data_IF_749892554195
#
_entry.id   IF_749892554195
#
_cell.length_a   1.000
_cell.length_b   1.000
_cell.length_c   1.000
_cell.angle_alpha   90.00
_cell.angle_beta   90.00
_cell.angle_gamma   90.00
#
_symmetry.space_group_name_H-M   'P 1'
#
loop_
_entity.id
_entity.type
_entity.pdbx_description
1 polymer ?
#
# COMPACT_ATOMS: atom_id res chain seq x y z
N UNK A 1 9.96 16.38 -29.40
CA UNK A 1 10.97 16.68 -28.65
C UNK A 1 11.11 17.01 -27.39
N UNK A 2 9.43 18.08 -27.04
CA UNK A 2 9.22 18.60 -25.53
C UNK A 2 9.01 17.64 -24.49
N UNK A 3 8.25 16.16 -25.28
CA UNK A 3 7.52 15.23 -24.45
C UNK A 3 8.56 14.56 -23.57
N UNK A 4 9.74 14.29 -24.16
CA UNK A 4 10.92 13.30 -23.83
C UNK A 4 11.32 13.44 -22.37
N UNK A 5 11.56 14.89 -21.98
CA UNK A 5 11.67 16.00 -21.04
C UNK A 5 11.16 15.94 -19.52
N UNK A 6 9.66 15.42 -19.63
CA UNK A 6 9.06 15.41 -18.71
C UNK A 6 9.07 13.92 -18.10
N UNK A 7 9.65 13.14 -18.49
CA UNK A 7 10.38 11.62 -17.93
C UNK A 7 11.14 11.89 -16.95
N UNK A 8 11.31 12.76 -16.12
CA UNK A 8 12.52 12.81 -15.36
C UNK A 8 11.76 13.85 -13.65
N UNK A 9 10.35 13.54 -14.32
CA UNK A 9 9.39 13.92 -13.27
C UNK A 9 9.50 12.44 -12.29
N UNK A 10 10.28 12.54 -10.88
CA UNK A 10 10.23 11.83 -9.78
C UNK A 10 8.50 11.38 -9.66
N UNK A 11 8.36 10.14 -9.72
CA UNK A 11 6.89 9.48 -10.09
C UNK A 11 6.28 9.65 -8.51
N UNK A 12 5.34 10.15 -7.70
CA UNK A 12 4.53 10.73 -6.84
C UNK A 12 3.80 9.17 -6.42
N UNK A 13 4.21 8.92 -5.24
CA UNK A 13 2.92 8.04 -4.67
C UNK A 13 2.63 8.68 -3.43
N UNK A 14 0.82 9.12 -3.70
CA UNK A 14 -0.01 9.41 -2.95
C UNK A 14 -1.21 8.56 -2.09
N UNK A 15 -0.70 8.69 -0.85
CA UNK A 15 -1.21 7.80 -0.39
C UNK A 15 -2.80 8.87 0.71
N UNK A 16 -3.91 8.71 0.68
CA UNK A 16 -5.49 9.40 1.43
C UNK A 16 -5.80 8.22 2.77
N UNK A 17 -5.46 9.76 3.88
CA UNK A 17 -6.09 8.73 5.06
C UNK A 17 -6.23 9.88 6.04
N UNK A 18 -6.82 9.52 7.34
CA UNK A 18 -7.76 10.23 8.32
C UNK A 18 -6.54 11.23 8.97
N UNK A 19 -7.08 12.02 9.42
CA UNK A 19 -5.63 12.68 10.60
C UNK A 19 -5.67 12.03 11.51
N UNK A 20 -6.07 11.47 11.87
CA UNK A 20 -5.86 10.64 13.34
C UNK A 20 -4.38 9.56 12.63
N UNK A 21 -4.97 8.65 11.59
CA UNK A 21 -3.81 8.42 10.66
C UNK A 21 -2.38 8.90 10.71
N UNK A 22 -2.89 10.19 10.19
CA UNK A 22 -1.32 10.81 10.13
C UNK A 22 -0.89 11.22 11.18
N UNK A 23 -1.05 11.25 12.46
CA UNK A 23 -0.74 11.90 13.70
C UNK A 23 0.07 10.22 14.69
N UNK A 24 -0.86 9.16 14.13
CA UNK A 24 0.02 7.77 14.28
C UNK A 24 1.35 7.59 12.94
N UNK A 25 1.13 8.37 12.43
CA UNK A 25 2.26 7.84 11.35
C UNK A 25 3.38 8.88 11.95
N UNK A 26 3.20 10.34 11.93
CA UNK A 26 4.16 11.03 12.59
C UNK A 26 4.84 11.16 14.10
N UNK A 27 3.79 10.61 15.31
CA UNK A 27 4.54 9.70 16.05
C UNK A 27 5.29 8.19 16.17
N UNK A 28 4.54 7.27 15.13
CA UNK A 28 5.59 6.18 15.30
C UNK A 28 6.86 6.58 14.07
N UNK A 29 6.85 7.45 13.27
CA UNK A 29 7.07 7.39 12.27
C UNK A 29 7.18 6.10 10.86
N UNK A 30 6.22 5.46 10.90
CA UNK A 30 5.85 4.36 10.22
C UNK A 30 4.45 4.39 10.02
N UNK A 31 4.70 3.30 8.09
CA UNK A 31 3.36 3.40 7.62
C UNK A 31 2.77 1.74 8.36
N UNK A 32 1.76 1.82 8.95
CA UNK A 32 1.05 0.65 9.25
C UNK A 32 0.15 0.20 8.30
N UNK A 33 0.31 -1.07 7.68
CA UNK A 33 -0.26 -2.10 6.77
C UNK A 33 -1.96 -2.11 7.20
N UNK A 34 -2.85 -1.97 6.90
CA UNK A 34 -4.09 -2.53 7.42
C UNK A 34 -4.43 -4.01 6.42
N UNK A 35 -5.38 -4.19 7.34
CA UNK A 35 -6.05 -5.71 7.33
C UNK A 35 -6.48 -5.63 5.76
N UNK A 36 -6.48 -6.30 4.91
CA UNK A 36 -7.74 -6.47 3.45
C UNK A 36 -8.70 -6.73 3.85
N UNK A 37 -9.61 -7.21 4.83
CA UNK A 37 -10.83 -7.07 4.77
C UNK A 37 -11.33 -5.54 5.95
N UNK A 38 -10.22 -4.95 5.95
CA UNK A 38 -10.41 -3.53 6.37
C UNK A 38 -10.73 -2.64 5.61
N UNK A 39 -10.46 -2.76 4.00
CA UNK A 39 -10.32 -1.88 3.29
C UNK A 39 -11.57 -2.60 2.77
N UNK A 40 -12.49 -1.39 1.61
CA UNK A 40 -13.78 -1.18 1.22
C UNK A 40 -14.14 -2.49 0.25
N UNK A 41 -12.91 -2.66 -0.76
CA UNK A 41 -13.33 -3.64 -1.97
C UNK A 41 -13.55 -4.98 -1.54
N UNK A 42 -14.39 -6.00 -0.69
CA UNK A 42 -14.69 -7.12 -0.05
C UNK A 42 -14.28 -7.90 -1.53
N UNK A 43 -14.52 -7.17 -3.05
CA UNK A 43 -14.30 -8.03 -4.34
C UNK A 43 -12.54 -8.48 -4.59
N UNK A 44 -11.83 -7.35 -3.57
CA UNK A 44 -10.40 -7.90 -3.46
C UNK A 44 -10.08 -9.14 -3.07
N UNK A 45 -10.85 -9.35 -1.50
CA UNK A 45 -10.57 -10.78 -0.64
C UNK A 45 -11.04 -11.92 -1.34
N UNK A 46 -12.16 -11.58 -2.21
CA UNK A 46 -13.10 -12.75 -2.89
C UNK A 46 -11.83 -13.21 -3.76
N UNK A 47 -11.45 -12.12 -4.36
CA UNK A 47 -10.56 -13.15 -5.82
C UNK A 47 -9.06 -13.73 -5.19
N UNK A 48 -8.99 -13.94 -4.45
CA UNK A 48 -8.00 -14.95 -3.69
C UNK A 48 -7.93 -16.37 -3.38
N UNK A 49 -10.02 -16.58 -3.89
CA UNK A 49 -10.02 -17.94 -3.81
C UNK A 49 -11.05 -18.80 -2.69
N UNK A 50 -10.81 -20.01 -2.75
CA UNK A 50 -12.48 -20.92 -2.09
C UNK A 50 -11.58 -20.84 -0.43
N UNK A 51 -10.87 -20.01 0.06
CA UNK A 51 -10.07 -19.77 1.33
C UNK A 51 -10.39 -18.46 1.52
N UNK A 52 -10.85 -17.67 2.83
CA UNK A 52 -10.81 -16.28 3.37
C UNK A 52 -9.40 -16.17 3.84
N UNK A 53 -8.70 -15.73 2.94
CA UNK A 53 -7.19 -15.54 3.84
C UNK A 53 -7.15 -13.91 3.10
N UNK A 54 -8.11 -13.38 2.96
CA UNK A 54 -7.97 -11.58 3.61
C UNK A 54 -7.72 -11.28 4.39
N UNK A 55 -8.09 -11.98 5.89
CA UNK A 55 -7.70 -11.83 7.27
C UNK A 55 -6.59 -11.83 7.49
N UNK A 56 -5.49 -12.47 6.74
CA UNK A 56 -4.13 -12.81 6.98
C UNK A 56 -3.38 -11.99 5.60
N UNK A 57 -3.93 -10.99 4.94
CA UNK A 57 -3.66 -10.14 4.11
C UNK A 57 -3.49 -8.71 4.69
N UNK A 58 -2.16 -8.04 4.70
CA UNK A 58 -1.83 -6.55 5.05
C UNK A 58 -1.49 -5.95 4.08
N UNK A 59 -2.52 -4.43 3.47
CA UNK A 59 -2.30 -3.92 2.61
C UNK A 59 -2.36 -2.58 3.07
N UNK A 60 -1.43 -1.53 1.81
CA UNK A 60 -1.43 -0.15 1.67
C UNK A 60 -1.76 0.42 0.69
N UNK A 61 -2.95 1.17 0.47
CA UNK A 61 -3.34 1.18 -0.97
C UNK A 61 -2.90 3.18 -1.04
N UNK A 62 -2.43 2.98 -2.50
CA UNK A 62 -1.36 3.86 -2.92
C UNK A 62 -2.01 4.48 -4.28
N UNK A 63 -1.94 6.04 -4.73
CA UNK A 63 -1.83 6.11 -6.29
C UNK A 63 -0.98 6.92 -6.87
N UNK A 64 -0.64 7.04 -8.27
CA UNK A 64 0.32 7.91 -8.40
C UNK A 64 -0.42 8.69 -9.61
N UNK A 65 -1.59 8.61 -9.60
CA UNK A 65 -3.00 9.80 -10.36
C UNK A 65 -2.17 11.41 -9.87
N UNK A 66 -1.67 12.29 -10.40
CA UNK A 66 -1.60 13.95 -10.09
C UNK A 66 -3.04 14.73 -9.25
N UNK A 67 -3.89 14.08 -10.18
CA UNK A 67 -5.54 14.52 -9.87
C UNK A 67 -6.22 13.67 -8.65
N UNK A 68 -6.54 14.71 -8.04
CA UNK A 68 -7.08 14.05 -6.70
C UNK A 68 -8.69 13.46 -7.09
N UNK A 69 -8.81 12.83 -6.15
CA UNK A 69 -10.39 11.82 -6.36
C UNK A 69 -11.27 11.90 -5.21
N UNK A 70 -12.45 12.24 -5.55
CA UNK A 70 -13.38 12.58 -4.93
C UNK A 70 -14.02 11.02 -4.12
N UNK A 71 -13.78 9.77 -4.52
CA UNK A 71 -13.94 8.98 -4.22
C UNK A 71 -12.62 8.33 -3.12
N UNK A 72 -11.60 8.08 -3.21
CA UNK A 72 -10.30 8.08 -2.54
C UNK A 72 -10.36 8.76 -1.27
N UNK A 73 -11.13 10.24 -1.48
CA UNK A 73 -11.46 10.96 -0.35
C UNK A 73 -12.27 10.68 0.77
N UNK A 74 -13.44 9.66 -0.09
CA UNK A 74 -14.79 9.47 0.80
C UNK A 74 -14.50 8.28 1.38
N UNK A 75 -13.20 7.25 0.85
CA UNK A 75 -13.60 6.07 1.17
C UNK A 75 -12.45 5.91 2.20
N UNK A 76 -11.63 6.50 2.17
CA UNK A 76 -9.89 6.50 3.35
C UNK A 76 -9.40 7.77 3.74
N UNK A 77 -10.94 8.90 3.72
CA UNK A 77 -10.21 9.96 4.71
C UNK A 77 -11.57 10.40 5.78
N UNK A 78 -12.23 9.33 5.94
CA UNK A 78 -13.73 9.56 6.77
C UNK A 78 -14.14 10.78 6.40
N UNK A 79 -14.93 10.19 5.56
CA UNK A 79 -16.00 10.82 4.67
C UNK A 79 -15.52 12.76 4.40
N UNK A 80 -14.48 12.92 3.65
CA UNK A 80 -13.78 13.51 3.04
C UNK A 80 -13.17 14.93 4.30
N UNK A 81 -12.77 14.14 5.39
CA UNK A 81 -11.88 14.70 6.12
C UNK A 81 -11.02 14.28 6.64
N UNK A 82 -9.64 14.68 5.44
CA UNK A 82 -8.79 13.60 5.97
C UNK A 82 -8.11 14.50 5.42
N UNK A 83 -5.99 14.00 4.95
CA UNK A 83 -4.93 14.21 4.19
C UNK A 83 -4.92 13.08 3.06
N UNK A 84 -3.97 13.67 2.17
CA UNK A 84 -3.42 12.81 1.28
C UNK A 84 -1.47 13.31 1.25
N UNK A 85 -0.94 12.57 1.84
CA UNK A 85 0.17 12.47 2.46
C UNK A 85 0.73 12.25 0.57
N UNK A 86 2.32 12.70 0.47
CA UNK A 86 2.93 12.27 -1.06
C UNK A 86 4.23 12.08 -0.81
N UNK A 87 4.82 11.12 -1.55
CA UNK A 87 6.32 11.21 -1.25
C UNK A 87 6.96 10.82 -3.08
N UNK A 88 8.19 11.39 -2.86
CA UNK A 88 8.47 11.84 -4.54
C UNK A 88 9.44 10.61 -4.92
N UNK A 89 9.50 8.87 -4.20
CA UNK A 89 9.86 8.08 -4.57
C UNK A 89 8.82 6.58 -4.12
N UNK A 90 9.06 5.81 -4.03
CA UNK A 90 8.91 4.84 -3.81
C UNK A 90 8.23 4.60 -2.02
N UNK A 91 7.73 4.79 -1.01
CA UNK A 91 7.66 4.47 0.49
C UNK A 91 8.32 3.62 0.78
N UNK A 92 8.60 2.27 0.45
CA UNK A 92 9.14 1.38 0.97
C UNK A 92 10.60 0.77 0.36
N UNK A 93 11.39 0.41 0.46
CA UNK A 93 12.10 -0.77 0.08
C UNK A 93 11.67 -2.01 0.06
N UNK A 94 12.00 -2.50 -1.35
CA UNK A 94 11.59 -3.62 -1.50
C UNK A 94 12.54 -4.84 -1.42
N UNK A 95 12.55 -5.85 -0.84
CA UNK A 95 14.13 -6.91 -0.80
C UNK A 95 13.36 -7.92 -0.88
N UNK A 96 14.04 -8.75 -1.96
CA UNK A 96 13.87 -10.30 -2.48
C UNK A 96 13.59 -10.96 -0.90
N UNK A 97 12.43 -11.27 -1.10
CA UNK A 97 12.28 -13.02 -0.29
C UNK A 97 13.07 -14.06 -0.74
N UNK A 98 13.51 -14.29 0.32
CA UNK A 98 14.63 -15.86 0.48
C UNK A 98 13.57 -16.65 1.31
N UNK A 99 12.92 -18.23 0.70
CA UNK A 99 12.30 -19.17 0.87
C UNK A 99 13.15 -19.98 2.21
N UNK A 100 12.67 -19.47 3.22
CA UNK A 100 12.64 -20.14 4.92
C UNK A 100 12.58 -21.36 4.67
N UNK A 101 13.64 -22.25 5.41
CA UNK A 101 13.24 -23.87 5.58
C UNK A 101 13.03 -24.21 6.27
N UNK A 102 11.97 -23.18 7.45
CA UNK A 102 10.66 -23.87 8.31
C UNK A 102 9.40 -23.25 7.79
N UNK A 103 9.22 -22.35 6.33
CA UNK A 103 7.98 -22.25 6.26
C UNK A 103 7.84 -23.08 4.88
N UNK A 104 6.63 -23.58 5.03
CA UNK A 104 5.50 -24.90 3.88
C UNK A 104 5.20 -23.55 2.51
N UNK A 105 5.78 -22.13 2.42
CA UNK A 105 5.73 -20.95 1.79
C UNK A 105 6.83 -20.72 0.65
N UNK A 106 6.11 -21.55 -0.68
CA UNK A 106 7.02 -21.26 -1.64
C UNK A 106 6.61 -20.41 -1.89
N UNK A 107 7.60 -18.98 -2.49
CA UNK A 107 7.76 -17.85 -3.36
C UNK A 107 8.12 -18.23 -4.72
N UNK A 108 7.12 -17.79 -5.63
CA UNK A 108 7.28 -18.17 -7.00
C UNK A 108 8.46 -17.17 -7.43
N UNK A 109 9.66 -17.51 -7.96
CA UNK A 109 10.25 -16.91 -8.69
C UNK A 109 10.97 -15.80 -8.06
N UNK A 110 11.87 -14.76 -8.54
CA UNK A 110 12.60 -13.42 -8.15
C UNK A 110 10.64 -12.59 -7.08
N UNK A 111 10.33 -12.82 -6.26
CA UNK A 111 9.44 -12.28 -5.43
C UNK A 111 9.85 -11.53 -4.45
N UNK A 112 9.41 -9.56 -4.76
CA UNK A 112 10.21 -8.70 -3.34
C UNK A 112 8.75 -8.10 -3.17
N UNK A 113 9.06 -7.75 -1.78
CA UNK A 113 8.29 -7.28 -0.91
C UNK A 113 8.81 -6.38 0.37
N UNK A 114 8.08 -5.68 0.83
CA UNK A 114 9.07 -4.24 1.98
C UNK A 114 8.31 -5.05 3.17
N UNK A 115 7.93 -5.81 3.47
CA UNK A 115 8.16 -6.53 4.54
C UNK A 115 9.15 -8.03 4.55
N UNK A 116 9.60 -8.17 5.93
CA UNK A 116 10.68 -9.60 5.86
C UNK A 116 9.27 -10.42 6.12
N UNK A 117 10.20 -12.21 6.03
CA UNK A 117 9.19 -13.03 6.39
C UNK A 117 8.55 -13.46 8.12
N UNK A 118 9.25 -12.73 8.58
CA UNK A 118 9.08 -12.48 10.30
C UNK A 118 8.29 -11.48 10.35
N UNK A 119 8.01 -10.16 9.48
CA UNK A 119 7.22 -9.49 9.37
C UNK A 119 5.54 -9.83 9.09
N UNK A 120 5.80 -10.90 7.88
CA UNK A 120 4.23 -11.40 7.41
C UNK A 120 3.53 -12.71 8.63
#
# INVERSE_FOLDING_TARGET
QLEQLEHGLFMKFHHYTTIETLALILDSRKIRFNRLTNVDDMEEADLYGKYNIGRFLYVSCWTTNSIESIPLWNMYTGNMKGVRVSFDDKPFYYRKLESGFDYHIGFPGDTYSPLTIEQI
#
